data_IF_014006057630
#
_entry.id   IF_014006057630
#
_cell.length_a   1.000
_cell.length_b   1.000
_cell.length_c   1.000
_cell.angle_alpha   90.00
_cell.angle_beta   90.00
_cell.angle_gamma   90.00
#
_symmetry.space_group_name_H-M   'P 1'
#
loop_
_entity.id
_entity.type
_entity.pdbx_description
1 polymer ?
#
# COMPACT_ATOMS: atom_id res chain seq x y z
N UNK A 1 -9.77 10.27 17.80
CA UNK A 1 -9.29 9.62 16.36
C UNK A 1 -8.33 10.49 15.97
N UNK A 2 -7.30 9.36 14.98
CA UNK A 2 -6.58 9.93 14.32
C UNK A 2 -6.53 10.97 13.01
N UNK A 3 -5.64 11.77 12.91
CA UNK A 3 -5.99 12.22 11.39
C UNK A 3 -5.31 11.97 10.79
N UNK A 4 -5.53 11.79 9.28
CA UNK A 4 -4.35 11.22 7.93
C UNK A 4 -4.61 12.04 7.22
N UNK A 5 -3.69 12.43 6.72
CA UNK A 5 -3.70 13.33 5.31
C UNK A 5 -3.18 12.56 4.02
N UNK A 6 -4.14 12.44 3.18
CA UNK A 6 -3.53 11.76 1.52
C UNK A 6 -2.76 12.24 1.09
N UNK A 7 -1.36 11.58 0.62
CA UNK A 7 -0.31 11.81 -0.42
C UNK A 7 -0.75 11.17 -1.87
N UNK A 8 -1.25 12.32 -2.33
CA UNK A 8 -1.52 12.15 -3.86
C UNK A 8 -3.40 12.20 -3.88
N UNK A 9 -3.41 13.13 -5.11
CA UNK A 9 -5.20 13.30 -4.78
C UNK A 9 -6.16 12.86 -6.17
N UNK A 10 -4.76 12.12 -6.80
CA UNK A 10 -5.96 11.64 -8.03
C UNK A 10 -7.28 10.65 -7.60
N UNK A 11 -7.55 9.46 -8.63
CA UNK A 11 -8.11 8.59 -8.21
C UNK A 11 -7.84 7.27 -7.60
N UNK A 12 -6.48 6.82 -7.49
CA UNK A 12 -6.33 5.97 -5.96
C UNK A 12 -6.33 6.90 -4.75
N UNK A 13 -5.91 8.31 -4.73
CA UNK A 13 -6.06 9.10 -3.53
C UNK A 13 -7.63 9.10 -3.03
N UNK A 14 -8.45 9.19 -3.73
CA UNK A 14 -9.98 8.94 -3.55
C UNK A 14 -10.33 7.71 -2.65
N UNK A 15 -10.05 6.57 -3.58
CA UNK A 15 -10.12 5.58 -2.69
C UNK A 15 -9.19 4.97 -1.38
N UNK A 16 -7.80 6.27 -1.50
CA UNK A 16 -7.58 5.94 0.13
C UNK A 16 -8.15 6.80 1.05
N UNK A 17 -9.16 8.07 0.17
CA UNK A 17 -10.07 8.71 1.57
C UNK A 17 -11.32 7.59 1.72
N UNK A 18 -11.49 7.13 1.45
CA UNK A 18 -12.80 6.22 1.49
C UNK A 18 -12.46 5.22 2.58
N UNK A 19 -11.28 4.28 2.56
CA UNK A 19 -10.31 3.43 3.24
C UNK A 19 -10.38 3.50 4.32
N UNK A 20 -9.60 5.25 4.24
CA UNK A 20 -9.33 5.53 5.89
C UNK A 20 -10.79 5.97 6.39
N UNK A 21 -11.85 6.33 6.43
CA UNK A 21 -13.19 6.34 6.80
C UNK A 21 -13.60 4.72 7.48
N UNK A 22 -13.65 4.04 6.29
CA UNK A 22 -13.88 2.29 6.67
C UNK A 22 -13.16 1.70 7.80
N UNK A 23 -11.72 2.37 7.88
CA UNK A 23 -11.01 2.23 9.28
C UNK A 23 -10.93 2.90 10.53
N UNK A 24 -11.61 3.97 10.50
CA UNK A 24 -12.27 4.50 11.41
C UNK A 24 -11.16 6.13 11.87
N UNK A 25 -10.70 6.36 11.22
CA UNK A 25 -9.77 7.50 10.83
C UNK A 25 -10.59 8.97 10.46
N UNK A 26 -9.63 9.89 10.46
CA UNK A 26 -10.14 11.64 10.36
C UNK A 26 -9.28 11.74 8.93
N UNK A 27 -10.26 11.79 7.83
CA UNK A 27 -9.28 12.14 6.42
C UNK A 27 -9.33 13.54 6.79
N UNK A 28 -8.20 14.26 6.26
CA UNK A 28 -8.23 15.67 6.50
C UNK A 28 -7.68 16.79 5.22
N UNK A 29 -7.74 15.91 4.34
CA UNK A 29 -6.95 16.44 2.90
C UNK A 29 -6.40 15.72 2.50
N UNK A 30 -5.76 16.62 1.32
CA UNK A 30 -4.75 15.86 0.02
C UNK A 30 -3.30 16.76 0.26
N UNK A 31 -2.12 16.33 0.25
CA UNK A 31 -0.85 16.70 -0.14
C UNK A 31 -1.21 16.06 -2.10
N UNK A 32 -0.74 17.26 -2.72
CA UNK A 32 -0.39 17.16 -4.21
C UNK A 32 0.39 18.03 -4.69
N UNK A 33 1.74 17.76 -5.39
CA UNK A 33 2.41 18.84 -5.61
C UNK A 33 2.80 19.21 -7.54
N UNK A 34 1.24 18.25 -8.05
CA UNK A 34 0.87 18.27 -9.49
C UNK A 34 -0.42 19.22 -9.59
N UNK A 35 -1.50 18.71 -8.46
CA UNK A 35 -2.52 19.22 -8.79
C UNK A 35 -3.10 19.71 -8.04
N UNK A 36 -4.29 20.59 -8.73
CA UNK A 36 -5.07 21.67 -7.26
C UNK A 36 -6.07 20.97 -6.99
N UNK A 37 -7.20 20.88 -6.29
CA UNK A 37 -8.50 20.56 -6.17
C UNK A 37 -8.99 20.71 -4.95
N UNK A 38 -10.25 20.45 -5.25
CA UNK A 38 -11.41 20.17 -3.46
C UNK A 38 -10.09 19.36 -2.49
N UNK A 39 -10.41 19.64 -1.27
CA UNK A 39 -9.65 19.21 -0.66
C UNK A 39 -7.96 18.94 -0.91
N UNK A 40 -7.41 19.47 -1.60
CA UNK A 40 -5.76 19.98 -1.51
C UNK A 40 -5.54 20.81 -0.65
N UNK A 41 -4.25 20.26 0.75
CA UNK A 41 -3.94 21.16 1.42
C UNK A 41 -2.88 21.63 0.79
N UNK A 42 -2.35 21.56 -0.24
CA UNK A 42 -1.19 22.09 -0.62
C UNK A 42 0.11 21.36 -1.19
N UNK A 43 0.91 22.00 -2.12
CA UNK A 43 2.22 20.65 -1.84
C UNK A 43 2.82 20.09 -0.57
N UNK A 44 3.59 19.44 -0.56
CA UNK A 44 4.60 18.77 0.21
C UNK A 44 4.80 19.88 1.09
N UNK A 45 5.80 20.92 0.76
CA UNK A 45 6.71 22.04 1.18
C UNK A 45 5.37 22.60 2.44
N UNK A 46 4.72 23.08 1.75
CA UNK A 46 2.95 24.16 2.25
C UNK A 46 2.12 23.06 3.60
N UNK A 47 2.79 21.45 3.08
CA UNK A 47 1.69 20.54 4.35
C UNK A 47 2.95 20.49 5.91
N UNK A 48 4.14 20.81 5.64
CA UNK A 48 5.18 20.66 6.25
C UNK A 48 5.18 21.71 7.33
N UNK A 49 4.58 22.83 6.72
CA UNK A 49 4.49 24.15 7.66
C UNK A 49 3.36 24.11 8.34
N UNK A 50 1.73 23.68 7.51
CA UNK A 50 1.23 24.06 8.05
C UNK A 50 0.25 22.48 8.64
N UNK A 51 1.04 21.57 8.75
CA UNK A 51 0.26 20.25 8.92
C UNK A 51 1.03 19.40 9.82
N UNK A 52 1.83 19.69 11.11
CA UNK A 52 3.13 19.20 11.58
C UNK A 52 2.37 17.53 11.92
N UNK A 53 3.73 17.29 12.05
CA UNK A 53 3.64 15.23 12.38
C UNK A 53 3.28 14.91 13.47
N UNK A 54 3.53 15.88 14.44
CA UNK A 54 2.37 15.53 15.79
C UNK A 54 0.97 15.25 15.90
N UNK A 55 0.49 16.33 14.94
CA UNK A 55 -1.04 16.16 14.72
C UNK A 55 -1.58 15.48 13.83
N UNK A 56 -0.82 14.97 12.63
CA UNK A 56 -1.35 14.50 11.66
C UNK A 56 -0.17 13.50 11.61
N UNK A 57 -0.72 11.87 11.13
CA UNK A 57 -0.53 10.58 9.91
C UNK A 57 -0.57 10.75 8.73
N UNK A 58 0.55 10.34 7.78
CA UNK A 58 0.12 10.31 6.35
C UNK A 58 -0.47 9.45 5.69
N UNK A 59 -1.01 8.61 4.75
CA UNK A 59 -1.16 7.45 3.94
C UNK A 59 -0.84 7.79 2.62
N UNK A 60 0.21 7.47 1.92
CA UNK A 60 0.34 7.05 1.01
C UNK A 60 0.07 6.58 -0.38
N UNK A 61 -1.05 7.72 -1.89
CA UNK A 61 -1.81 7.64 -2.42
C UNK A 61 -1.13 7.46 -3.72
N UNK A 62 0.30 7.34 -3.72
CA UNK A 62 1.19 7.49 -5.25
C UNK A 62 0.66 5.85 -5.83
N UNK A 63 0.37 5.91 -7.12
CA UNK A 63 -0.05 4.52 -7.95
C UNK A 63 1.22 3.71 -8.31
N UNK A 64 1.16 2.85 -9.03
CA UNK A 64 1.74 1.38 -9.22
C UNK A 64 2.86 2.29 -10.46
N UNK A 65 2.17 3.16 -11.55
CA UNK A 65 3.28 3.68 -12.55
C UNK A 65 4.00 4.49 -11.67
N UNK A 66 4.35 4.40 -10.80
CA UNK A 66 5.46 5.30 -9.86
C UNK A 66 5.99 5.04 -8.73
N UNK A 67 5.75 3.53 -8.76
CA UNK A 67 6.66 3.11 -7.51
C UNK A 67 7.93 3.57 -6.89
N UNK A 68 8.85 4.19 -7.88
CA UNK A 68 10.38 4.66 -7.08
C UNK A 68 9.76 6.19 -6.51
N UNK A 69 8.93 6.77 -7.25
CA UNK A 69 8.52 8.17 -6.52
C UNK A 69 7.74 7.89 -5.36
N UNK A 70 6.84 6.79 -5.33
CA UNK A 70 6.31 6.40 -4.35
C UNK A 70 7.07 6.18 -2.38
N UNK A 71 7.89 5.24 -3.38
CA UNK A 71 9.79 5.04 -2.33
C UNK A 71 10.32 6.61 -1.13
N UNK A 72 10.51 7.29 -2.43
CA UNK A 72 11.28 9.04 -2.48
C UNK A 72 10.10 9.26 -1.65
N UNK A 73 8.97 9.45 -1.70
CA UNK A 73 8.13 10.55 -0.93
C UNK A 73 8.27 9.72 0.39
N UNK A 74 8.19 8.32 0.68
CA UNK A 74 7.70 7.44 1.89
C UNK A 74 9.38 8.03 2.83
N UNK A 75 10.28 8.10 1.92
CA UNK A 75 11.52 8.46 2.66
C UNK A 75 11.66 10.07 3.34
N UNK A 76 11.04 10.98 2.56
CA UNK A 76 10.91 12.08 2.14
C UNK A 76 10.00 12.42 3.82
N UNK A 77 9.11 11.81 3.62
CA UNK A 77 8.06 12.15 5.17
C UNK A 77 8.48 11.58 6.29
N UNK A 78 9.05 10.23 6.28
CA UNK A 78 9.65 9.87 7.62
C UNK A 78 11.00 10.26 7.99
N UNK A 79 12.02 10.66 7.05
CA UNK A 79 12.98 11.93 7.49
C UNK A 79 12.46 13.40 8.47
N UNK A 80 11.24 13.73 8.05
CA UNK A 80 10.10 14.98 8.39
C UNK A 80 9.59 14.52 9.80
N UNK A 81 9.76 13.09 10.30
CA UNK A 81 9.38 12.65 10.82
C UNK A 81 7.50 12.43 11.15
N UNK A 82 6.91 12.15 10.23
CA UNK A 82 5.78 11.54 10.11
C UNK A 82 5.55 10.51 10.32
N UNK A 83 4.60 9.90 10.47
CA UNK A 83 4.11 8.17 10.81
C UNK A 83 3.52 8.03 9.50
N UNK A 84 3.35 7.12 8.63
CA UNK A 84 2.96 6.82 7.93
C UNK A 84 1.63 5.38 8.38
N UNK A 85 0.61 6.18 8.27
CA UNK A 85 -0.34 5.07 8.81
C UNK A 85 -0.15 3.76 7.89
N UNK A 86 -0.37 2.58 8.77
CA UNK A 86 -1.06 1.74 7.86
C UNK A 86 -2.55 1.53 7.69
N UNK A 87 -3.52 1.45 6.62
CA UNK A 87 -5.00 1.44 6.34
C UNK A 87 -5.39 0.15 5.86
N UNK A 88 -5.79 -0.63 7.09
CA UNK A 88 -6.10 -1.97 7.20
C UNK A 88 -7.99 -1.91 6.86
N UNK A 89 -8.46 -2.49 5.83
CA UNK A 89 -9.56 -2.36 5.88
C UNK A 89 -10.46 -3.76 6.92
N UNK A 90 -11.11 -2.83 7.48
CA UNK A 90 -11.89 -4.04 8.84
C UNK A 90 -12.37 -5.57 8.31
N UNK A 91 -12.92 -5.71 6.93
CA UNK A 91 -13.56 -6.92 6.61
C UNK A 91 -12.53 -7.65 5.73
N UNK A 92 -10.76 -7.48 5.80
CA UNK A 92 -9.69 -8.17 5.75
C UNK A 92 -9.51 -9.26 6.75
N UNK A 93 -9.01 -10.59 6.27
CA UNK A 93 -8.87 -11.01 7.31
C UNK A 93 -7.55 -11.12 7.38
N UNK A 94 -6.58 -11.33 8.24
CA UNK A 94 -5.09 -11.26 8.64
C UNK A 94 -4.85 -12.08 10.07
N UNK A 95 -4.08 -13.08 9.34
CA UNK A 95 -3.82 -14.36 10.69
C UNK A 95 -3.19 -13.14 11.62
N UNK A 96 -3.26 -13.91 12.59
CA UNK A 96 -2.63 -13.26 13.96
C UNK A 96 -0.77 -13.74 14.05
N UNK A 97 -0.63 -14.24 13.25
CA UNK A 97 1.05 -14.55 13.20
C UNK A 97 1.22 -13.95 12.04
N UNK A 98 0.72 -13.08 10.88
CA UNK A 98 1.45 -12.31 10.06
C UNK A 98 1.45 -10.92 10.37
N UNK A 99 2.85 -10.35 9.87
CA UNK A 99 3.58 -9.30 10.09
C UNK A 99 3.10 -8.27 8.99
N UNK A 100 2.70 -7.34 8.88
CA UNK A 100 2.24 -6.09 8.31
C UNK A 100 2.81 -4.55 8.71
N UNK A 101 3.99 -4.57 7.94
CA UNK A 101 4.73 -3.48 8.38
C UNK A 101 4.05 -1.90 7.52
N UNK A 102 4.64 -0.70 8.36
CA UNK A 102 4.58 0.42 8.14
C UNK A 102 3.82 1.05 6.85
N UNK A 103 2.65 1.81 6.77
CA UNK A 103 2.23 2.23 5.65
C UNK A 103 1.67 1.53 4.65
N UNK A 104 1.53 0.61 5.01
CA UNK A 104 0.67 -0.40 4.04
C UNK A 104 -0.83 -0.54 4.03
N UNK A 105 -1.50 -0.38 2.92
CA UNK A 105 -2.72 -0.37 2.69
C UNK A 105 -3.14 -1.91 2.18
N UNK A 106 -3.95 -2.49 2.80
CA UNK A 106 -4.48 -3.52 2.72
C UNK A 106 -6.54 -3.54 2.49
N UNK A 107 -6.95 -3.60 1.68
CA UNK A 107 -8.26 -3.15 1.10
C UNK A 107 -9.08 -4.38 1.31
N UNK A 108 -10.43 -4.04 0.91
CA UNK A 108 -12.21 -4.64 1.53
C UNK A 108 -11.12 -7.06 0.75
N UNK A 109 -11.67 -7.50 1.73
CA UNK A 109 -11.77 -8.72 1.49
C UNK A 109 -10.31 -9.39 1.10
N UNK A 110 -9.43 -8.63 1.53
CA UNK A 110 -7.91 -9.59 1.42
C UNK A 110 -7.67 -10.24 2.40
N UNK A 111 -7.03 -11.55 1.85
CA UNK A 111 -6.61 -12.43 3.36
C UNK A 111 -4.92 -12.57 3.38
N UNK A 112 -4.79 -12.45 4.61
CA UNK A 112 -3.23 -12.93 4.87
C UNK A 112 -3.48 -13.53 5.54
N UNK A 113 -2.34 -15.04 5.07
CA UNK A 113 -2.56 -16.52 5.59
C UNK A 113 -1.35 -16.46 6.82
N UNK A 114 -1.06 -17.64 7.62
CA UNK A 114 -0.28 -17.80 8.66
C UNK A 114 0.99 -17.35 8.05
N UNK A 115 2.00 -16.86 9.27
CA UNK A 115 3.55 -16.45 8.88
C UNK A 115 3.92 -15.58 7.63
N UNK A 116 2.85 -15.28 6.75
CA UNK A 116 3.13 -13.69 6.13
C UNK A 116 4.01 -12.47 6.31
N UNK A 117 4.79 -12.48 5.99
CA UNK A 117 5.60 -11.00 6.12
C UNK A 117 5.40 -9.83 4.95
N UNK A 118 4.57 -8.64 5.22
CA UNK A 118 4.57 -7.76 4.33
C UNK A 118 5.07 -6.62 4.75
N UNK A 119 6.19 -5.99 3.67
CA UNK A 119 7.10 -5.35 3.70
C UNK A 119 6.63 -3.69 4.38
N UNK A 120 6.96 -2.39 3.90
CA UNK A 120 6.75 -1.16 4.41
C UNK A 120 5.42 -0.70 3.26
N UNK A 121 5.08 -0.03 3.11
CA UNK A 121 4.39 0.69 2.02
C UNK A 121 3.77 0.43 0.45
N UNK A 122 3.56 -1.34 1.86
CA UNK A 122 2.62 -2.43 -0.01
C UNK A 122 1.43 -1.63 -0.47
N UNK A 123 0.74 -1.95 -1.24
CA UNK A 123 -0.45 -1.94 -1.54
C UNK A 123 -1.37 -3.43 -2.03
N UNK A 124 -2.36 -3.54 -1.41
CA UNK A 124 -2.49 -5.14 -1.15
C UNK A 124 -4.69 -4.63 -1.86
N UNK A 125 -4.63 -5.22 -2.99
CA UNK A 125 -5.98 -4.88 -3.45
C UNK A 125 -7.04 -5.62 -3.25
N UNK A 126 -7.90 -5.60 -3.18
CA UNK A 126 -9.62 -6.14 -2.74
C UNK A 126 -9.52 -7.20 -3.06
N UNK A 127 -9.69 -8.40 -2.56
CA UNK A 127 -9.49 -9.91 -2.38
C UNK A 127 -8.31 -10.63 -3.17
N UNK A 128 -7.08 -9.55 -3.08
CA UNK A 128 -5.81 -10.34 -2.97
C UNK A 128 -5.81 -11.91 -1.63
N UNK A 129 -5.00 -12.53 -2.23
CA UNK A 129 -4.62 -13.60 -1.59
C UNK A 129 -3.82 -14.01 -1.19
N UNK A 130 -2.70 -13.84 0.00
CA UNK A 130 -1.55 -14.22 0.12
C UNK A 130 -1.38 -15.33 1.23
N UNK A 131 -1.18 -16.45 0.71
CA UNK A 131 -0.60 -17.92 1.56
C UNK A 131 0.10 -17.91 2.31
N UNK A 132 0.06 -18.81 3.04
CA UNK A 132 1.58 -19.11 4.52
C UNK A 132 2.71 -18.77 3.74
N UNK A 133 3.36 -18.56 4.70
CA UNK A 133 5.31 -18.40 4.84
C UNK A 133 5.80 -17.74 3.55
N UNK A 134 4.54 -16.63 2.68
CA UNK A 134 5.00 -15.60 1.77
C UNK A 134 5.95 -14.65 2.36
N UNK A 135 6.49 -14.28 1.37
CA UNK A 135 7.51 -12.88 1.89
C UNK A 135 6.93 -11.87 0.89
N UNK A 136 6.27 -10.97 1.27
CA UNK A 136 6.22 -9.19 0.33
C UNK A 136 6.90 -8.60 0.64
N UNK A 137 8.04 -8.01 -0.42
CA UNK A 137 8.40 -7.02 -0.31
C UNK A 137 8.37 -5.68 -0.25
N UNK A 138 8.91 -4.28 0.49
CA UNK A 138 8.54 -3.09 0.90
C UNK A 138 8.32 -2.76 -1.10
N UNK A 139 7.06 -1.50 -0.60
CA UNK A 139 6.64 -1.17 -1.66
C UNK A 139 5.92 -2.13 -2.90
N UNK A 140 5.40 -2.97 -2.63
CA UNK A 140 5.07 -3.72 -3.56
C UNK A 140 3.32 -3.45 -3.71
N UNK A 141 3.41 -3.74 -4.98
CA UNK A 141 1.73 -3.63 -5.50
C UNK A 141 0.96 -4.83 -5.74
N UNK A 142 0.44 -5.31 -5.07
CA UNK A 142 -0.84 -6.75 -5.27
C UNK A 142 -2.06 -6.33 -6.06
N UNK A 143 -2.27 -5.96 -6.99
CA UNK A 143 -3.69 -5.71 -7.82
C UNK A 143 -4.49 -6.87 -7.89
N UNK A 144 -6.09 -6.34 -8.19
CA UNK A 144 -7.40 -7.29 -7.09
C UNK A 144 -7.89 -8.67 -7.65
N UNK A 145 -7.76 -9.43 -6.62
CA UNK A 145 -8.03 -10.74 -6.82
C UNK A 145 -6.65 -11.73 -7.09
N UNK A 146 -5.56 -10.97 -7.18
CA UNK A 146 -4.27 -11.95 -7.88
C UNK A 146 -4.33 -12.66 -5.98
N UNK A 147 -3.55 -13.92 -6.54
CA UNK A 147 -3.29 -15.25 -5.32
C UNK A 147 -1.40 -15.26 -5.56
N UNK A 148 -1.20 -15.44 -4.84
CA UNK A 148 0.44 -15.31 -3.96
C UNK A 148 0.24 -16.49 -3.52
N UNK A 149 1.16 -17.97 -3.76
CA UNK A 149 0.75 -19.49 -3.50
C UNK A 149 2.22 -19.30 -2.58
N UNK A 150 1.90 -20.23 -1.35
CA UNK A 150 2.81 -20.71 0.17
C UNK A 150 4.45 -20.69 -0.35
N UNK A 151 5.09 -20.25 0.25
CA UNK A 151 6.24 -19.95 0.30
C UNK A 151 6.98 -19.01 -0.79
N UNK A 152 6.09 -18.14 -1.43
CA UNK A 152 6.31 -17.26 -2.49
C UNK A 152 6.93 -16.17 -2.01
N UNK A 153 7.97 -15.47 -2.36
CA UNK A 153 8.75 -14.86 -2.28
C UNK A 153 7.90 -13.27 -3.72
N UNK A 154 7.13 -12.41 -2.89
CA UNK A 154 7.49 -10.85 -3.81
C UNK A 154 8.57 -10.16 -3.69
N UNK A 155 9.77 -9.77 -4.65
CA UNK A 155 10.59 -8.40 -4.09
C UNK A 155 9.96 -7.59 -4.23
N UNK A 156 10.87 -6.23 -3.64
CA UNK A 156 10.69 -5.27 -3.31
C UNK A 156 10.26 -4.09 -4.65
N UNK A 157 8.81 -3.33 -4.77
CA UNK A 157 8.59 -2.22 -5.92
C UNK A 157 7.99 -3.34 -7.57
N UNK A 158 7.57 -4.74 -7.16
CA UNK A 158 7.00 -5.63 -7.94
C UNK A 158 5.37 -5.14 -8.22
N UNK A 159 5.44 -5.28 -9.25
CA UNK A 159 3.91 -5.11 -9.59
C UNK A 159 3.23 -6.08 -10.05
N UNK A 160 2.11 -6.82 -9.28
CA UNK A 160 1.73 -8.39 -9.48
C UNK A 160 0.17 -8.11 -10.18
N UNK A 161 -0.08 -7.85 -11.38
CA UNK A 161 -1.53 -7.58 -12.07
C UNK A 161 -2.70 -8.53 -11.63
N UNK A 162 -3.67 -7.78 -11.62
CA UNK A 162 -4.75 -8.20 -11.22
C UNK A 162 -5.56 -9.77 -12.20
N UNK A 163 -6.11 -10.97 -10.90
CA UNK A 163 -6.29 -12.00 -11.08
C UNK A 163 -5.28 -12.97 -11.72
N UNK A 164 -4.05 -12.30 -11.39
CA UNK A 164 -2.41 -13.23 -11.27
C UNK A 164 -2.43 -14.49 -10.55
N UNK A 165 -1.74 -15.32 -10.45
CA UNK A 165 -1.62 -16.74 -10.26
C UNK A 165 0.40 -16.66 -9.69
N UNK A 166 0.71 -16.35 -8.56
CA UNK A 166 2.37 -16.67 -8.52
C UNK A 166 2.13 -17.84 -7.96
N UNK A 167 2.55 -18.66 -8.30
CA UNK A 167 2.71 -20.39 -8.34
C UNK A 167 3.68 -20.66 -7.36
N UNK A 168 3.49 -21.49 -6.37
CA UNK A 168 4.02 -22.14 -4.99
C UNK A 168 5.40 -22.09 -5.08
N UNK A 169 6.20 -21.89 -3.78
CA UNK A 169 7.18 -21.52 -4.11
C UNK A 169 8.49 -20.57 -4.97
N UNK A 170 7.60 -19.57 -5.87
CA UNK A 170 8.18 -18.95 -6.77
C UNK A 170 9.12 -17.80 -6.28
N UNK A 171 9.66 -17.16 -6.67
CA UNK A 171 10.13 -15.75 -6.33
C UNK A 171 10.33 -15.17 -7.59
N UNK A 172 9.61 -13.76 -7.46
CA UNK A 172 9.29 -12.39 -8.14
C UNK A 172 10.14 -11.91 -8.00
N UNK A 173 11.52 -11.34 -9.44
CA UNK A 173 12.59 -10.68 -9.14
C UNK A 173 11.89 -9.12 -8.41
N UNK A 174 13.02 -8.35 -8.03
CA UNK A 174 12.32 -7.13 -7.12
C UNK A 174 12.00 -5.98 -8.84
N UNK A 175 10.95 -5.04 -8.89
CA UNK A 175 10.86 -4.13 -9.77
C UNK A 175 10.16 -5.10 -11.02
N UNK A 176 9.62 -6.29 -10.88
CA UNK A 176 8.87 -6.96 -12.12
C UNK A 176 7.65 -6.53 -12.07
N UNK A 177 7.34 -6.66 -13.38
CA UNK A 177 5.56 -6.77 -13.98
C UNK A 177 5.13 -8.00 -13.98
N UNK A 178 4.26 -8.40 -13.79
CA UNK A 178 3.81 -9.95 -13.33
C UNK A 178 2.11 -9.12 -14.16
N UNK A 179 1.98 -9.56 -15.46
CA UNK A 179 0.94 -9.49 -16.01
C UNK A 179 -0.31 -9.72 -15.80
N UNK A 180 -1.63 -8.95 -15.80
CA UNK A 180 -2.98 -9.53 -15.26
C UNK A 180 -3.61 -10.92 -15.96
N UNK A 181 -4.06 -11.55 -15.18
CA UNK A 181 -4.53 -12.62 -15.87
C UNK A 181 -3.34 -13.95 -15.91
N UNK A 182 -2.11 -13.58 -15.71
CA UNK A 182 -1.18 -14.51 -15.76
C UNK A 182 -0.87 -15.53 -15.20
N UNK A 183 -0.25 -16.28 -15.06
CA UNK A 183 0.05 -17.59 -14.03
C UNK A 183 1.86 -17.48 -14.53
N UNK A 184 2.39 -16.59 -12.97
CA UNK A 184 3.88 -16.68 -12.67
C UNK A 184 4.37 -18.04 -12.27
N UNK A 185 5.64 -18.38 -12.62
CA UNK A 185 6.28 -19.44 -11.95
C UNK A 185 7.79 -19.63 -12.23
N UNK A 186 8.94 -20.03 -11.50
CA UNK A 186 9.96 -19.80 -11.91
C UNK A 186 10.73 -20.83 -13.25
N UNK A 187 9.83 -21.70 -13.66
CA UNK A 187 10.32 -22.32 -14.56
C UNK A 187 9.77 -22.12 -16.22
#
# INVERSE_FOLDING_TARGET
>A
MKRVIVYGSRDFGAIVQNIIVDCGYIFSGFIDDLYEGEYVLGSYEQVLTTHPPDQYEIAIAIGYNHLAARKQIYKKLKDNGYKITSLIHPSSIISNSAIVNEGTIIMTGAIIDMRVTIGEICVIWPGVVVNHDCCIGSNAFLCPNSTICGFSKIEESSFIGAGSVVVDHSIVPGESFVKAGSIFNNK
#
